data_IF_858924421909
#
_entry.id   IF_858924421909
#
_cell.length_a   1.000
_cell.length_b   1.000
_cell.length_c   1.000
_cell.angle_alpha   90.00
_cell.angle_beta   90.00
_cell.angle_gamma   90.00
#
_symmetry.space_group_name_H-M   'P 1'
#
loop_
_entity.id
_entity.type
_entity.pdbx_description
1 polymer ?
#
# COMPACT_ATOMS: atom_id res chain seq x y z
N UNK A 1 -1.60 -16.37 -26.27
CA UNK A 1 -1.77 -14.97 -25.95
C UNK A 1 -1.16 -14.50 -24.81
N UNK A 2 0.55 -13.96 -24.86
CA UNK A 2 1.19 -13.68 -23.85
C UNK A 2 -0.02 -12.64 -22.85
N UNK A 3 0.50 -13.11 -21.39
CA UNK A 3 -0.41 -13.27 -19.87
C UNK A 3 0.35 -11.48 -19.59
N UNK A 4 -0.84 -10.36 -19.38
CA UNK A 4 -1.09 -9.67 -18.91
C UNK A 4 -0.15 -9.17 -17.59
N UNK A 5 0.89 -8.90 -17.77
CA UNK A 5 1.28 -8.71 -16.13
C UNK A 5 0.55 -7.33 -15.51
N UNK A 6 -0.33 -7.54 -14.90
CA UNK A 6 -0.99 -6.67 -13.35
C UNK A 6 -0.27 -6.63 -12.61
N UNK A 7 0.75 -5.74 -12.09
CA UNK A 7 1.22 -4.82 -11.18
C UNK A 7 0.63 -4.38 -9.78
N UNK A 8 0.25 -4.97 -8.61
CA UNK A 8 -0.55 -3.58 -7.97
C UNK A 8 0.82 -3.72 -6.86
N UNK A 9 0.52 -2.28 -6.48
CA UNK A 9 1.33 -1.88 -5.93
C UNK A 9 0.63 -0.94 -4.59
N UNK A 10 0.87 -1.09 -3.17
CA UNK A 10 0.35 -0.24 -1.92
C UNK A 10 1.13 0.58 -1.52
N UNK A 11 0.81 1.87 -1.16
CA UNK A 11 1.29 2.61 -0.40
C UNK A 11 1.10 3.22 0.95
N UNK A 12 1.48 3.35 1.93
CA UNK A 12 1.24 3.56 3.24
C UNK A 12 2.10 4.40 3.56
N UNK A 13 0.92 5.66 4.89
CA UNK A 13 1.65 7.00 5.10
C UNK A 13 1.32 6.22 6.50
N UNK A 14 2.31 6.34 7.42
CA UNK A 14 2.56 6.76 8.51
C UNK A 14 3.13 8.00 9.23
N UNK A 15 2.46 8.59 10.33
CA UNK A 15 2.80 10.27 10.78
C UNK A 15 3.33 9.80 12.57
N UNK A 16 4.28 10.26 12.75
CA UNK A 16 4.93 10.69 13.92
C UNK A 16 6.58 11.08 13.87
N UNK A 17 6.49 12.02 15.22
CA UNK A 17 7.78 12.65 15.59
C UNK A 17 9.13 12.30 15.20
N UNK A 18 9.04 11.21 15.44
CA UNK A 18 9.98 10.23 15.08
C UNK A 18 10.83 10.03 14.27
N UNK A 19 9.91 10.07 12.57
CA UNK A 19 9.65 10.24 11.33
C UNK A 19 10.63 11.46 10.75
N UNK A 20 11.49 11.38 9.88
CA UNK A 20 11.76 12.74 8.70
C UNK A 20 10.78 13.33 8.80
N UNK A 21 10.46 14.62 8.66
CA UNK A 21 9.72 15.54 8.25
C UNK A 21 8.23 15.08 8.88
N UNK A 22 8.43 14.10 9.92
CA UNK A 22 7.23 13.60 10.66
C UNK A 22 6.27 12.23 9.90
N UNK A 23 7.23 11.89 8.93
CA UNK A 23 5.83 10.85 7.95
C UNK A 23 6.84 9.84 7.84
N UNK A 24 6.28 8.93 7.36
CA UNK A 24 6.80 7.41 6.90
C UNK A 24 5.84 7.16 6.08
N UNK A 25 6.72 6.94 4.54
CA UNK A 25 5.72 6.46 3.25
C UNK A 25 6.45 4.65 3.42
N UNK A 26 5.82 3.77 3.25
CA UNK A 26 6.25 2.45 2.68
C UNK A 26 5.10 2.07 1.89
N UNK A 27 5.96 1.62 1.06
CA UNK A 27 5.56 1.00 -0.49
C UNK A 27 5.61 -0.58 -0.61
N UNK A 28 4.62 -1.42 -0.87
CA UNK A 28 4.49 -2.95 -0.91
C UNK A 28 4.65 -2.88 -2.68
N UNK A 29 5.38 -4.00 -2.78
CA UNK A 29 5.41 -4.06 -4.69
C UNK A 29 4.66 -5.94 -4.50
N UNK A 30 3.55 -6.18 -5.57
CA UNK A 30 3.20 -7.28 -5.86
C UNK A 30 2.44 -7.90 -5.15
N UNK A 31 1.19 -7.00 -4.53
CA UNK A 31 0.22 -7.67 -4.05
C UNK A 31 -1.31 -8.22 -4.73
N UNK A 32 -1.89 -8.70 -3.86
CA UNK A 32 -2.84 -9.86 -5.05
C UNK A 32 -3.97 -8.29 -5.51
N UNK A 33 -4.74 -9.22 -6.85
CA UNK A 33 -4.99 -8.02 -7.62
C UNK A 33 -6.25 -7.85 -6.90
N UNK A 34 -6.58 -8.67 -6.15
CA UNK A 34 -8.30 -8.76 -5.43
C UNK A 34 -7.68 -8.12 -4.81
N UNK A 35 -7.45 -7.35 -3.55
CA UNK A 35 -7.50 -6.79 -2.25
C UNK A 35 -8.46 -5.76 -2.01
N UNK A 36 -9.04 -6.03 -1.13
CA UNK A 36 -10.23 -5.14 -0.63
C UNK A 36 -9.90 -4.00 0.11
N UNK A 37 -10.51 -3.10 0.06
CA UNK A 37 -10.10 -1.61 1.06
C UNK A 37 -9.74 -2.36 2.63
N UNK A 38 -10.50 -3.10 2.69
CA UNK A 38 -10.94 -3.45 4.21
C UNK A 38 -9.46 -4.51 4.90
N UNK A 39 -9.14 -5.23 3.40
CA UNK A 39 -7.57 -5.64 3.76
C UNK A 39 -6.66 -4.98 3.48
N UNK A 40 -6.78 -4.05 3.22
CA UNK A 40 -5.66 -2.82 3.13
C UNK A 40 -5.86 -1.63 3.90
N UNK A 41 -6.94 -1.78 5.27
CA UNK A 41 -6.58 -0.63 5.57
C UNK A 41 -6.25 -1.72 7.48
N UNK A 42 -6.43 -2.90 7.01
CA UNK A 42 -6.05 -3.69 8.33
C UNK A 42 -4.50 -3.74 8.32
N UNK A 43 -3.94 -4.17 7.58
CA UNK A 43 -2.38 -3.66 7.07
C UNK A 43 -1.59 -2.44 7.81
N UNK A 44 -2.88 -1.16 6.96
CA UNK A 44 -2.15 0.15 7.77
C UNK A 44 -2.21 0.09 9.02
N UNK A 45 -3.71 -0.43 9.79
CA UNK A 45 -3.36 -0.01 11.10
C UNK A 45 -2.43 -0.95 12.01
N UNK A 46 -2.12 -2.75 11.37
CA UNK A 46 -0.98 -3.38 12.06
C UNK A 46 0.64 -2.48 11.61
N UNK A 47 0.52 -1.83 10.44
CA UNK A 47 1.82 -1.71 10.64
C UNK A 47 1.77 -0.36 11.47
N UNK A 48 0.78 0.39 12.08
CA UNK A 48 0.75 1.60 13.08
C UNK A 48 0.97 1.02 14.35
N UNK A 49 0.32 -0.21 14.56
CA UNK A 49 1.00 -1.24 15.81
C UNK A 49 1.99 -1.45 16.18
N UNK A 50 2.78 -1.06 15.38
CA UNK A 50 4.58 -1.82 15.50
C UNK A 50 5.07 -1.04 16.35
N UNK A 51 4.60 0.52 16.33
CA UNK A 51 5.33 1.59 16.82
C UNK A 51 4.43 2.39 17.78
N UNK A 52 4.88 2.41 18.54
CA UNK A 52 4.19 3.81 19.91
C UNK A 52 3.91 4.75 18.82
N UNK A 53 2.51 5.17 19.17
CA UNK A 53 2.23 6.65 18.48
C UNK A 53 2.41 7.04 16.94
N UNK A 54 2.46 5.75 16.63
CA UNK A 54 2.11 6.06 14.67
C UNK A 54 0.52 6.09 14.41
N UNK A 55 0.31 6.79 13.49
CA UNK A 55 -1.11 7.43 13.18
C UNK A 55 -1.08 6.85 11.92
N UNK A 56 -2.12 5.90 11.44
CA UNK A 56 -2.22 5.46 10.00
C UNK A 56 -3.27 6.52 9.41
N UNK A 57 -2.48 7.42 8.34
CA UNK A 57 -2.81 8.30 7.62
C UNK A 57 -3.75 7.89 6.68
N UNK A 58 -3.05 7.15 5.50
CA UNK A 58 -3.84 6.83 4.02
C UNK A 58 -2.68 5.57 3.45
N UNK A 59 -3.95 4.84 2.83
CA UNK A 59 -3.14 3.70 2.13
C UNK A 59 -3.75 4.06 0.44
N UNK A 60 -2.66 3.72 -0.47
CA UNK A 60 -3.17 4.19 -1.72
C UNK A 60 -3.02 2.64 -1.97
N UNK A 61 -3.58 2.01 -3.21
CA UNK A 61 -3.76 0.68 -4.06
C UNK A 61 -3.56 1.58 -5.54
N UNK A 62 -2.35 1.25 -6.09
CA UNK A 62 -2.22 1.71 -7.41
C UNK A 62 -2.58 0.32 -8.72
N UNK A 63 -3.48 0.00 -9.54
CA UNK A 63 -3.46 -1.52 -9.75
C UNK A 63 -3.01 -0.56 -11.78
N UNK A 64 -2.10 -1.63 -12.13
CA UNK A 64 -1.28 -1.28 -13.42
C UNK A 64 -1.92 -2.21 -14.50
N UNK A 65 -2.74 -2.08 -15.04
CA UNK A 65 -3.60 -3.12 -15.86
C UNK A 65 -2.53 -3.01 -17.65
N UNK A 66 -1.90 -3.87 -17.86
CA UNK A 66 -1.27 -3.80 -19.47
C UNK A 66 -1.91 -4.44 -20.30
N UNK A 67 -3.22 -3.42 -21.14
CA UNK A 67 -3.97 -4.38 -22.40
C UNK A 67 -2.99 -4.04 -23.33
N UNK A 68 -2.81 -5.94 -23.88
CA UNK A 68 -2.77 -6.76 -25.13
C UNK A 68 -3.81 -6.61 -25.73
N UNK A 69 -3.77 -4.91 -26.43
CA UNK A 69 -4.51 -5.34 -27.73
C UNK A 69 -4.17 -6.60 -28.92
N UNK A 70 -4.71 -7.15 -28.90
CA UNK A 70 -4.71 -8.48 -30.13
C UNK A 70 -5.87 -8.49 -31.47
#
# INVERSE_FOLDING_TARGET
>A
MQTSWLTSTIAFELQNEAYQDDHLMRRLSAVKENVQADEIQAVGEALASLHDDDQFIMAELTTKSVYNAK
#
